data_IF_614674208501
#
_entry.id   IF_614674208501
#
_cell.length_a   1.000
_cell.length_b   1.000
_cell.length_c   1.000
_cell.angle_alpha   90.00
_cell.angle_beta   90.00
_cell.angle_gamma   90.00
#
_symmetry.space_group_name_H-M   'P 1'
#
loop_
_entity.id
_entity.type
_entity.pdbx_description
1 polymer ?
#
# COMPACT_ATOMS: atom_id res chain seq x y z
N UNK A 1 -0.56 -4.44 15.99
CA UNK A 1 -0.02 -4.54 14.52
C UNK A 1 -0.02 -3.55 13.56
N UNK A 2 1.68 -3.51 13.23
CA UNK A 2 1.49 -2.05 11.79
C UNK A 2 2.46 -1.73 12.27
N UNK A 3 3.66 -2.21 12.82
CA UNK A 3 4.63 -1.75 12.72
C UNK A 3 6.09 -2.25 11.99
N UNK A 4 5.36 -3.29 10.91
CA UNK A 4 6.71 -3.33 9.68
C UNK A 4 5.94 -3.08 8.51
N UNK A 5 6.56 -2.55 7.13
CA UNK A 5 6.26 -2.48 5.67
C UNK A 5 5.66 -3.89 5.39
N UNK A 6 4.41 -3.84 4.52
CA UNK A 6 4.03 -5.64 3.84
C UNK A 6 4.29 -4.44 2.60
N UNK A 7 4.81 -6.18 2.00
CA UNK A 7 5.48 -5.89 0.31
C UNK A 7 4.75 -6.11 -0.51
N UNK A 8 4.93 -4.78 -1.56
CA UNK A 8 3.72 -5.08 -2.85
C UNK A 8 3.13 -6.40 -3.42
N UNK A 9 4.14 -7.60 -3.24
CA UNK A 9 3.72 -8.50 -3.66
C UNK A 9 2.73 -9.42 -2.44
N UNK A 10 3.29 -9.37 -0.93
CA UNK A 10 2.40 -9.79 -0.40
C UNK A 10 0.82 -9.41 -0.48
N UNK A 11 1.04 -8.04 -0.68
CA UNK A 11 -0.36 -7.01 -0.47
C UNK A 11 -1.61 -7.73 -2.02
N UNK A 12 -0.51 -7.98 -3.00
CA UNK A 12 -1.40 -8.14 -4.26
C UNK A 12 -1.44 -9.16 -4.22
N UNK A 13 -0.71 -10.68 -4.08
CA UNK A 13 -1.14 -12.38 -3.41
C UNK A 13 -1.90 -12.06 -2.39
N UNK A 14 -1.94 -11.53 -1.11
CA UNK A 14 -3.33 -11.84 0.03
C UNK A 14 -4.36 -11.13 -0.13
N UNK A 15 -4.45 -10.04 -0.95
CA UNK A 15 -5.82 -9.34 -1.35
C UNK A 15 -6.17 -9.45 -2.45
N UNK A 16 -5.62 -9.72 -3.55
CA UNK A 16 -6.23 -9.57 -4.69
C UNK A 16 -6.28 -11.04 -5.27
N UNK A 17 -4.98 -12.03 -4.87
CA UNK A 17 -4.68 -13.07 -5.32
C UNK A 17 -3.83 -13.24 -6.45
N UNK A 18 -3.24 -12.29 -6.76
CA UNK A 18 -2.09 -12.60 -8.09
C UNK A 18 -0.79 -13.07 -7.47
N UNK A 19 -0.63 -13.82 -8.76
CA UNK A 19 1.11 -14.96 -8.00
C UNK A 19 1.98 -13.19 -8.77
N UNK A 20 3.05 -14.00 -7.75
CA UNK A 20 4.50 -13.09 -7.73
C UNK A 20 5.08 -12.79 -8.88
N UNK A 21 5.11 -11.86 -9.49
CA UNK A 21 5.94 -11.66 -11.07
C UNK A 21 4.61 -10.97 -11.80
N UNK A 22 3.86 -10.14 -11.50
CA UNK A 22 2.79 -9.55 -12.52
C UNK A 22 3.29 -8.35 -12.24
N UNK A 23 3.79 -7.57 -13.07
CA UNK A 23 3.49 -6.16 -12.87
C UNK A 23 2.55 -5.38 -13.05
N UNK A 24 1.71 -5.27 -11.84
CA UNK A 24 0.13 -4.35 -12.35
C UNK A 24 0.02 -2.85 -11.91
N UNK A 25 -0.12 -2.17 -12.18
CA UNK A 25 -0.61 -0.45 -11.42
C UNK A 25 -1.72 -0.84 -10.22
N UNK A 26 -2.52 -2.11 -10.35
CA UNK A 26 -3.58 -2.68 -9.24
C UNK A 26 -3.14 -2.21 -7.63
N UNK A 27 -2.47 -2.08 -7.29
CA UNK A 27 -2.10 -1.74 -6.14
C UNK A 27 -1.40 0.01 -5.65
N UNK A 28 -0.89 0.42 -7.05
CA UNK A 28 -0.73 1.95 -6.80
C UNK A 28 -2.02 2.77 -6.65
N UNK A 29 -2.75 2.34 -7.62
CA UNK A 29 -4.19 2.73 -8.05
C UNK A 29 -5.27 2.82 -6.57
N UNK A 30 -4.96 1.03 -6.05
CA UNK A 30 -5.81 1.53 -4.66
C UNK A 30 -5.20 1.98 -3.53
N UNK A 31 -3.79 2.12 -3.49
CA UNK A 31 -3.32 3.11 -2.33
C UNK A 31 -3.25 4.51 -2.98
N UNK A 32 -3.63 5.08 -4.08
CA UNK A 32 -3.67 6.25 -4.20
C UNK A 32 -5.12 6.51 -3.66
N UNK A 33 -6.11 5.62 -4.25
CA UNK A 33 -7.61 6.01 -3.90
C UNK A 33 -7.95 6.17 -2.45
N UNK A 34 -7.27 4.79 -1.77
CA UNK A 34 -6.79 4.44 -0.32
C UNK A 34 -6.38 5.86 0.46
N UNK A 35 -5.48 6.74 0.13
CA UNK A 35 -4.84 7.67 0.87
C UNK A 35 -5.91 9.06 0.17
N UNK A 36 -6.65 9.34 -0.61
CA UNK A 36 -8.18 10.15 -1.40
C UNK A 36 -8.95 10.05 0.48
N UNK A 37 -8.86 8.94 1.09
CA UNK A 37 -10.24 8.71 1.85
C UNK A 37 -9.37 8.83 2.88
N UNK A 38 -8.30 8.37 3.54
CA UNK A 38 -8.04 8.13 4.92
C UNK A 38 -6.77 9.65 5.29
N UNK A 39 -6.37 10.20 4.66
CA UNK A 39 -5.33 10.95 4.70
C UNK A 39 -6.01 12.47 4.99
N UNK A 40 -5.56 13.27 5.70
CA UNK A 40 -5.89 14.65 5.77
C UNK A 40 -5.26 15.17 4.51
N UNK A 41 -3.89 15.24 3.91
CA UNK A 41 -3.44 15.64 2.80
C UNK A 41 -2.88 14.25 2.14
N UNK A 42 -3.43 13.85 1.09
CA UNK A 42 -3.01 12.49 0.01
C UNK A 42 -2.08 12.48 -0.60
N UNK A 43 -1.11 13.83 -0.64
CA UNK A 43 0.00 14.34 -1.35
C UNK A 43 1.24 14.40 -0.21
N UNK A 44 0.82 14.23 1.20
CA UNK A 44 1.76 14.29 2.20
C UNK A 44 1.26 13.13 2.95
N UNK A 45 0.96 11.71 2.59
CA UNK A 45 0.75 10.85 3.54
C UNK A 45 1.55 10.47 4.72
N UNK A 46 1.17 10.61 6.07
CA UNK A 46 1.06 10.39 7.32
C UNK A 46 0.81 8.99 7.54
N UNK A 47 -0.69 8.54 7.59
CA UNK A 47 -1.19 7.42 8.16
C UNK A 47 -0.45 6.14 7.32
N UNK A 48 -0.72 5.79 5.35
CA UNK A 48 -0.39 4.81 4.89
C UNK A 48 1.10 5.51 3.95
N UNK A 49 2.22 5.18 4.86
CA UNK A 49 3.59 5.30 4.03
C UNK A 49 4.16 4.37 3.16
N UNK A 50 5.20 4.49 1.85
CA UNK A 50 5.66 3.88 1.12
C UNK A 50 7.11 3.99 2.11
N UNK A 51 7.28 2.40 2.27
CA UNK A 51 8.70 2.26 3.30
C UNK A 51 9.35 0.43 2.49
N UNK A 52 10.80 0.59 2.19
CA UNK A 52 11.04 -0.41 1.92
C UNK A 52 10.52 -1.38 1.10
N UNK A 53 9.80 -0.31 -0.15
CA UNK A 53 9.32 -1.11 -1.60
C UNK A 53 8.18 -1.87 -0.98
N UNK A 54 7.24 -1.22 0.10
CA UNK A 54 6.53 -1.76 0.50
C UNK A 54 5.62 -0.43 1.47
N UNK A 55 4.45 -1.36 1.81
CA UNK A 55 3.62 0.07 2.69
C UNK A 55 3.30 -0.31 3.64
N UNK A 56 3.19 0.52 4.78
CA UNK A 56 2.89 0.66 6.40
C UNK A 56 2.07 1.64 6.71
N UNK A 57 0.95 1.04 8.05
CA UNK A 57 0.42 2.23 8.76
C UNK A 57 0.83 1.94 9.65
N UNK A 58 1.04 4.05 10.21
CA UNK A 58 1.56 4.49 10.74
C UNK A 58 0.33 4.82 11.92
N UNK A 59 0.25 4.56 13.00
CA UNK A 59 -0.78 5.60 14.12
C UNK A 59 -0.42 6.89 14.29
#
# INVERSE_FOLDING_TARGET
AGQHPVSRETLLQEVWGYNSGVTTHTLETHIYRLRQKVEKDAASPAILVTEAGGYKLVP
#
